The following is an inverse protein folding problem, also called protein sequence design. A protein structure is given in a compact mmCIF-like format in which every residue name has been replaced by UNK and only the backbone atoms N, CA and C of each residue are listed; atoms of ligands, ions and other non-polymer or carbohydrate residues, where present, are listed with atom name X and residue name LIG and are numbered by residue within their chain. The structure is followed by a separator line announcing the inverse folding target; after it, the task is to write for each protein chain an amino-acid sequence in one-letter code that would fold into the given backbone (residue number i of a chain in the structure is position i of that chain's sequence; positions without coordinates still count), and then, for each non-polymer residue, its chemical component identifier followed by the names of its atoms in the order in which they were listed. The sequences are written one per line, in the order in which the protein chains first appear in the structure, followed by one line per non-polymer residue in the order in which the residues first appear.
data_IF_147342637565
#
_entry.id   IF_147342637565
#
_cell.length_a   1.000
_cell.length_b   1.000
_cell.length_c   1.000
_cell.angle_alpha   90.00
_cell.angle_beta   90.00
_cell.angle_gamma   90.00
#
_symmetry.space_group_name_H-M   'P 1'
#
loop_
_entity.id
_entity.type
_entity.pdbx_description
1 polymer ?
#
# COMPACT_ATOMS: atom_id res chain seq x y z
N UNK A 1 5.66 -21.73 8.51
CA UNK A 1 6.83 -20.83 8.80
C UNK A 1 6.62 -19.39 8.24
N UNK A 2 6.44 -18.98 9.42
CA UNK A 2 6.11 -17.00 9.48
C UNK A 2 7.69 -16.09 9.54
N UNK A 3 7.50 -15.96 8.08
CA UNK A 3 9.10 -15.41 7.61
C UNK A 3 8.85 -13.90 8.43
N UNK A 4 9.61 -13.53 9.46
CA UNK A 4 9.83 -12.19 9.87
C UNK A 4 10.30 -11.23 9.37
N UNK A 5 9.71 -10.25 8.34
CA UNK A 5 10.11 -9.44 7.89
C UNK A 5 10.29 -7.85 8.58
N UNK A 6 11.34 -7.54 8.79
CA UNK A 6 11.98 -6.64 9.42
C UNK A 6 11.80 -6.82 10.82
N UNK A 7 11.69 -5.56 11.84
CA UNK A 7 11.43 -5.86 13.22
C UNK A 7 9.75 -5.67 13.48
N UNK A 8 9.65 -6.77 14.01
CA UNK A 8 8.00 -7.08 14.49
C UNK A 8 7.57 -7.32 13.01
N UNK A 9 7.26 -7.52 11.97
CA UNK A 9 6.57 -7.68 10.69
C UNK A 9 6.97 -6.59 10.45
N UNK A 10 7.71 -5.05 10.41
CA UNK A 10 6.82 -4.02 10.01
C UNK A 10 8.68 -3.39 9.15
N UNK A 11 8.54 -2.94 7.69
CA UNK A 11 10.15 -2.79 7.42
C UNK A 11 10.07 -0.95 6.88
N UNK A 12 10.40 -0.02 7.43
CA UNK A 12 10.46 1.23 6.72
C UNK A 12 11.95 1.52 5.51
N UNK A 13 11.01 1.56 4.66
CA UNK A 13 12.06 2.38 3.55
C UNK A 13 11.68 3.92 3.59
N UNK A 14 12.21 4.78 3.50
CA UNK A 14 12.75 6.63 3.38
C UNK A 14 13.60 6.96 2.27
N UNK A 15 12.83 7.20 1.08
CA UNK A 15 13.51 7.97 0.26
C UNK A 15 13.51 9.49 -0.15
N UNK A 16 14.08 10.35 -0.79
CA UNK A 16 13.74 11.45 -1.00
C UNK A 16 12.80 11.84 -1.80
N UNK A 17 12.17 13.17 -1.60
CA UNK A 17 11.05 12.91 -2.15
C UNK A 17 11.59 13.77 -2.81
N UNK A 18 10.71 13.20 -4.19
CA UNK A 18 11.10 13.78 -6.00
C UNK A 18 9.85 15.15 -5.83
N UNK A 19 8.71 14.99 -5.49
CA UNK A 19 7.69 16.31 -5.57
C UNK A 19 7.84 17.22 -4.21
N UNK A 20 7.60 18.24 -4.14
CA UNK A 20 7.11 18.86 -2.82
C UNK A 20 6.05 18.82 -2.29
N UNK A 21 4.65 18.51 -3.53
CA UNK A 21 3.15 18.47 -2.76
C UNK A 21 3.18 17.26 -1.80
N UNK A 22 2.61 17.39 -0.91
CA UNK A 22 2.20 16.43 0.52
C UNK A 22 0.72 15.47 -0.21
N UNK A 23 0.12 15.66 -1.01
CA UNK A 23 -1.29 15.24 -1.43
C UNK A 23 -0.69 14.40 -2.48
N UNK A 24 -1.42 13.02 -1.82
CA UNK A 24 -1.02 11.88 -2.58
C UNK A 24 -1.90 11.30 -3.40
N UNK A 25 -2.93 12.35 -3.73
CA UNK A 25 -3.83 12.62 -4.84
C UNK A 25 -3.68 11.86 -6.30
N UNK A 26 -2.12 11.97 -6.40
CA UNK A 26 -1.43 11.70 -7.82
C UNK A 26 -1.26 10.01 -7.61
N UNK A 27 -0.95 9.55 -6.35
CA UNK A 27 -0.80 8.05 -6.27
C UNK A 27 -2.34 7.10 -6.33
N UNK A 28 -2.65 7.57 -5.51
CA UNK A 28 -4.52 6.91 -5.48
C UNK A 28 -4.86 7.06 -6.92
N UNK A 29 -5.15 8.35 -7.52
CA UNK A 29 -5.10 8.36 -8.91
C UNK A 29 -4.37 7.18 -10.05
N UNK A 30 -2.89 6.95 -9.84
CA UNK A 30 -2.49 6.21 -10.52
C UNK A 30 -2.58 4.76 -10.35
N UNK A 31 -3.07 4.13 -9.06
CA UNK A 31 -3.58 2.61 -8.53
C UNK A 31 -5.34 2.73 -9.09
N UNK A 32 -5.87 3.62 -9.25
CA UNK A 32 -7.15 3.64 -9.75
C UNK A 32 -7.47 3.98 -11.02
N UNK A 33 -6.31 4.16 -11.76
CA UNK A 33 -6.36 4.47 -13.37
C UNK A 33 -7.17 3.44 -13.99
N UNK A 34 -8.10 3.71 -14.68
CA UNK A 34 -8.87 2.62 -15.61
C UNK A 34 -7.95 2.12 -16.78
N UNK A 35 -7.92 0.81 -16.85
CA UNK A 35 -7.43 0.04 -18.04
C UNK A 35 -8.13 -0.99 -18.51
N UNK A 36 -8.16 -1.53 -19.45
CA UNK A 36 -9.12 -2.91 -20.01
C UNK A 36 -8.73 -3.95 -19.34
N UNK A 37 -7.39 -4.01 -18.91
CA UNK A 37 -6.57 -5.45 -18.18
C UNK A 37 -7.43 -5.45 -16.39
N UNK A 38 -7.84 -4.20 -16.18
CA UNK A 38 -8.26 -3.70 -14.63
C UNK A 38 -9.47 -3.96 -14.67
N UNK A 39 -10.33 -4.73 -13.43
CA UNK A 39 -11.90 -4.57 -12.81
C UNK A 39 -11.57 -4.32 -11.16
N UNK A 40 -12.92 -3.32 -10.93
CA UNK A 40 -12.56 -2.44 -9.86
C UNK A 40 -14.07 -3.05 -9.39
N UNK A 41 -13.88 -3.16 -8.09
CA UNK A 41 -14.66 -3.39 -7.17
C UNK A 41 -15.59 -2.11 -6.34
N UNK A 42 -16.78 -1.87 -6.13
CA UNK A 42 -16.98 -1.03 -5.81
C UNK A 42 -16.79 -0.26 -4.36
N UNK A 43 -16.15 1.58 -5.05
CA UNK A 43 -15.55 1.83 -3.42
C UNK A 43 -16.63 2.01 -2.23
N UNK A 44 -15.79 1.60 -1.01
CA UNK A 44 -16.34 1.37 0.49
C UNK A 44 -15.32 2.84 1.36
N UNK A 45 -16.26 2.87 1.92
CA UNK A 45 -15.63 3.67 3.21
C UNK A 45 -15.56 2.50 4.86
N UNK A 46 -14.69 2.76 5.16
CA UNK A 46 -14.50 1.80 6.52
C UNK A 46 -14.29 3.08 7.69
N UNK A 47 -15.18 3.06 8.38
CA UNK A 47 -15.46 4.13 9.46
C UNK A 47 -14.79 3.22 10.86
N UNK A 48 -14.63 2.39 11.08
CA UNK A 48 -13.84 1.96 11.95
C UNK A 48 -12.13 1.74 11.67
N UNK A 49 -11.54 2.27 10.50
CA UNK A 49 -10.19 2.21 10.27
C UNK A 49 -10.30 3.94 9.96
N UNK A 50 -11.39 4.78 9.03
CA UNK A 50 -11.13 5.94 8.79
C UNK A 50 -10.77 5.87 7.12
N UNK A 51 -10.67 4.97 6.74
CA UNK A 51 -10.41 5.11 5.05
C UNK A 51 -10.98 4.30 4.51
N UNK A 52 -11.33 5.24 2.76
CA UNK A 52 -11.55 4.35 1.80
C UNK A 52 -10.87 3.05 1.50
N UNK A 53 -11.77 2.23 0.77
CA UNK A 53 -10.57 1.43 -0.26
C UNK A 53 -11.44 0.84 -1.05
N UNK A 54 -10.73 0.22 -2.41
CA UNK A 54 -11.17 -0.41 -3.66
C UNK A 54 -10.44 -1.41 -3.85
N UNK A 55 -11.44 -2.54 -4.38
CA UNK A 55 -10.54 -3.81 -4.49
C UNK A 55 -10.24 -4.21 -5.87
N UNK A 56 -9.19 -4.23 -6.25
CA UNK A 56 -8.77 -3.89 -8.29
C UNK A 56 -7.81 -5.64 -8.39
N UNK A 57 -8.46 -6.15 -9.47
CA UNK A 57 -8.29 -7.24 -9.98
C UNK A 57 -7.36 -6.81 -11.53
N UNK A 58 -6.33 -7.49 -11.46
CA UNK A 58 -5.51 -7.24 -12.43
C UNK A 58 -5.32 -7.79 -13.35
N UNK A 59 -5.92 -8.44 -14.90
CA UNK A 59 -5.49 -9.75 -15.33
C UNK A 59 -3.66 -9.14 -15.78
N UNK A 60 -3.14 -10.68 -15.58
CA UNK A 60 -1.93 -10.56 -16.01
C UNK A 60 -1.44 -10.87 -17.55
N UNK A 61 -0.90 -9.52 -18.15
CA UNK A 61 -0.36 -9.42 -19.42
C UNK A 61 0.63 -11.09 -20.00
N UNK A 62 0.09 -11.93 -20.42
CA UNK A 62 0.28 -13.17 -21.23
C UNK A 62 2.14 -13.34 -21.83
N UNK A 63 2.59 -13.54 -21.53
CA UNK A 63 4.00 -13.90 -22.07
C UNK A 63 4.17 -15.42 -22.82
N UNK A 64 3.45 -15.51 -23.76
CA UNK A 64 3.35 -16.61 -24.48
C UNK A 64 4.34 -17.88 -24.20
N UNK A 65 5.57 -17.63 -23.39
CA UNK A 65 6.64 -18.58 -22.69
C UNK A 65 6.21 -19.24 -21.34
N UNK A 66 5.51 -19.10 -20.58
CA UNK A 66 4.98 -19.62 -19.21
C UNK A 66 4.75 -20.74 -19.34
N UNK A 67 5.10 -21.66 -18.55
CA UNK A 67 4.98 -23.38 -19.02
C UNK A 67 3.43 -23.31 -18.22
N UNK A 68 2.38 -23.49 -19.32
CA UNK A 68 0.54 -23.95 -18.58
C UNK A 68 0.69 -24.93 -17.61
N UNK A 69 2.00 -25.63 -17.25
CA UNK A 69 1.04 -26.92 -16.73
C UNK A 69 1.61 -26.38 -14.98
N UNK A 70 2.04 -25.64 -14.90
CA UNK A 70 2.85 -25.27 -13.16
C UNK A 70 1.41 -24.77 -12.17
N UNK A 71 1.23 -25.45 -11.59
CA UNK A 71 -0.20 -25.04 -10.90
C UNK A 71 0.01 -23.94 -9.57
N UNK A 72 0.86 -23.05 -10.04
CA UNK A 72 1.63 -21.85 -8.91
C UNK A 72 1.34 -20.38 -10.04
N UNK A 73 0.80 -21.13 -11.10
CA UNK A 73 0.62 -19.47 -12.31
C UNK A 73 -1.03 -18.99 -12.22
N UNK A 74 -1.32 -17.62 -11.69
CA UNK A 74 -2.51 -16.88 -11.81
C UNK A 74 -2.61 -16.21 -12.77
N UNK A 75 -3.96 -15.90 -13.60
CA UNK A 75 -4.17 -15.41 -14.60
C UNK A 75 -4.63 -13.70 -13.94
N UNK A 76 -4.18 -13.62 -13.00
CA UNK A 76 -5.15 -12.76 -11.91
C UNK A 76 -4.38 -12.20 -10.76
N UNK A 77 -3.99 -11.01 -10.41
CA UNK A 77 -3.36 -10.56 -9.85
C UNK A 77 -4.72 -9.84 -8.87
N UNK A 78 -4.44 -9.47 -7.68
CA UNK A 78 -5.78 -8.68 -6.86
C UNK A 78 -5.17 -7.65 -5.80
N UNK A 79 -5.62 -6.31 -5.36
CA UNK A 79 -4.87 -5.64 -4.61
C UNK A 79 -5.78 -5.15 -4.03
N UNK A 80 -5.87 -4.52 -2.59
CA UNK A 80 -6.93 -3.75 -2.05
C UNK A 80 -6.26 -2.55 -1.64
N UNK A 81 -6.78 -1.54 -2.31
CA UNK A 81 -6.20 -0.25 -1.73
C UNK A 81 -6.80 0.58 -1.34
N UNK A 82 -6.43 1.09 0.19
CA UNK A 82 -6.92 2.14 0.62
C UNK A 82 -6.39 3.63 1.08
N UNK A 83 -6.93 4.28 1.14
CA UNK A 83 -6.51 5.92 1.85
C UNK A 83 -7.26 6.34 2.76
N UNK A 84 -6.62 7.62 3.34
CA UNK A 84 -7.01 8.01 4.00
C UNK A 84 -7.16 9.67 3.49
N UNK A 85 -8.47 10.21 3.98
CA UNK A 85 -8.67 11.92 3.17
C UNK A 85 -8.94 12.82 4.58
N UNK A 86 -8.39 13.49 4.37
CA UNK A 86 -8.29 14.22 5.86
C UNK A 86 -7.71 16.13 5.19
N UNK A 87 -8.93 16.85 5.60
CA UNK A 87 -8.93 18.23 5.11
C UNK A 87 -9.17 18.41 3.55
N UNK A 88 -10.07 17.31 3.16
CA UNK A 88 -9.98 17.02 1.41
C UNK A 88 -8.58 16.50 0.90
N UNK A 89 -7.61 16.46 1.57
CA UNK A 89 -5.92 15.67 1.07
C UNK A 89 -5.89 14.42 1.06
N UNK A 90 -5.23 14.02 0.65
CA UNK A 90 -4.79 12.28 0.83
C UNK A 90 -3.50 12.26 1.27
N UNK A 91 -3.63 12.03 2.36
CA UNK A 91 -2.26 11.55 3.33
C UNK A 91 -1.68 10.77 3.19
N UNK A 92 -1.97 9.48 3.37
CA UNK A 92 -1.66 8.19 2.90
C UNK A 92 -2.26 7.35 1.59
N UNK A 93 -1.80 6.52 1.12
CA UNK A 93 -2.16 5.33 0.40
C UNK A 93 -2.08 4.29 0.47
N UNK A 94 -2.52 3.24 1.34
CA UNK A 94 -2.15 1.83 1.11
C UNK A 94 -2.51 1.19 -0.15
N UNK A 95 -1.05 -0.17 -0.42
CA UNK A 95 -1.35 -1.38 -1.37
C UNK A 95 -1.18 -2.44 -0.27
N UNK A 96 -2.30 -3.26 -0.59
CA UNK A 96 -2.49 -4.54 -0.18
C UNK A 96 -2.65 -5.82 -0.87
N UNK A 97 -1.90 -6.66 -1.24
CA UNK A 97 -1.12 -7.63 -1.86
C UNK A 97 -2.26 -9.06 -1.31
N UNK A 98 -3.16 -9.14 -2.29
CA UNK A 98 -3.86 -10.33 -1.92
C UNK A 98 -3.23 -11.84 -2.41
N UNK A 99 -2.76 -12.91 -2.11
CA UNK A 99 -2.27 -14.22 -2.05
C UNK A 99 -3.12 -14.98 -2.84
N UNK A 100 -3.36 -15.10 -4.29
CA UNK A 100 -4.46 -16.32 -4.29
C UNK A 100 -4.59 -17.31 -3.84
N UNK A 101 -2.79 -18.03 -3.90
CA UNK A 101 -2.90 -19.75 -3.43
C UNK A 101 -2.96 -19.42 -1.63
N UNK A 102 -2.99 -18.63 -0.95
CA UNK A 102 -3.34 -18.82 0.30
C UNK A 102 -4.87 -18.51 1.03
N UNK A 103 -5.38 -17.59 -0.19
CA UNK A 103 -6.78 -17.09 0.01
C UNK A 103 -6.95 -15.84 1.33
N UNK A 104 -6.04 -15.11 0.89
CA UNK A 104 -5.58 -13.90 2.33
C UNK A 104 -4.51 -12.82 1.49
N UNK A 105 -5.10 -11.84 2.46
CA UNK A 105 -4.19 -10.31 2.27
C UNK A 105 -2.91 -11.24 2.44
N UNK A 106 -1.78 -10.62 2.35
CA UNK A 106 0.03 -11.55 2.62
C UNK A 106 0.87 -9.96 3.16
N UNK A 107 0.66 -9.08 2.62
CA UNK A 107 0.97 -7.84 2.73
C UNK A 107 0.63 -6.56 2.31
N UNK A 108 0.60 -5.47 3.53
CA UNK A 108 0.10 -4.03 3.01
C UNK A 108 1.52 -3.23 2.83
N UNK A 109 1.38 -2.12 1.97
CA UNK A 109 2.37 -1.18 2.18
C UNK A 109 2.07 0.40 2.42
N UNK A 110 2.13 1.05 3.17
CA UNK A 110 1.64 2.56 3.83
C UNK A 110 2.76 3.29 2.78
N UNK A 111 2.10 4.60 2.44
CA UNK A 111 2.94 5.57 1.60
C UNK A 111 2.42 6.83 2.00
N UNK A 112 3.37 7.40 2.25
CA UNK A 112 3.07 9.01 2.98
C UNK A 112 4.33 9.84 2.73
N UNK A 113 4.37 10.77 3.07
CA UNK A 113 4.95 12.31 3.16
C UNK A 113 5.01 12.86 3.95
N UNK A 114 6.51 13.20 4.19
CA UNK A 114 6.98 14.13 5.46
C UNK A 114 7.67 15.38 5.12
N UNK A 115 6.83 16.02 4.47
CA UNK A 115 7.77 17.35 3.64
C UNK A 115 8.38 17.90 4.34
N UNK A 116 8.32 18.78 5.83
CA UNK A 116 8.85 19.11 6.35
C UNK A 116 10.60 18.76 6.54
N UNK A 117 10.65 17.83 6.38
CA UNK A 117 12.05 16.65 5.96
C UNK A 117 12.35 16.31 4.53
N UNK A 118 11.41 16.87 3.51
CA UNK A 118 11.65 16.42 2.18
C UNK A 118 11.58 14.62 2.00
N UNK A 119 11.24 13.74 2.65
CA UNK A 119 10.76 12.86 2.34
C UNK A 119 9.65 11.92 1.80
N UNK A 120 10.08 11.19 1.26
CA UNK A 120 8.88 9.63 0.98
C UNK A 120 8.93 8.32 1.61
N UNK A 121 7.72 8.15 2.32
CA UNK A 121 7.94 6.93 2.77
C UNK A 121 7.39 5.91 2.95
N UNK A 122 7.60 4.88 2.76
CA UNK A 122 7.08 3.56 2.60
C UNK A 122 7.32 2.23 3.88
N UNK A 123 6.26 2.17 4.60
CA UNK A 123 6.13 0.96 5.64
C UNK A 123 5.39 -0.27 5.09
N UNK A 124 6.03 -1.12 5.17
CA UNK A 124 5.55 -2.67 4.69
C UNK A 124 5.25 -3.27 6.29
N UNK A 125 4.01 -3.99 6.31
CA UNK A 125 3.48 -4.65 7.20
C UNK A 125 2.54 -5.68 7.25
N UNK A 126 2.26 -6.81 7.79
CA UNK A 126 1.27 -7.30 7.99
C UNK A 126 0.11 -6.84 7.89
N UNK A 127 -0.77 -7.60 6.64
CA UNK A 127 -2.35 -7.37 7.09
C UNK A 127 -3.04 -6.91 8.24
N UNK A 128 -3.08 -7.64 9.04
CA UNK A 128 -3.61 -7.48 10.57
C UNK A 128 -3.44 -6.66 11.51
N UNK A 129 -2.26 -5.94 11.02
CA UNK A 129 -1.93 -4.54 11.47
C UNK A 129 -2.43 -3.60 10.76
N UNK A 130 -2.96 -3.73 9.43
CA UNK A 130 -3.79 -2.57 9.35
C UNK A 130 -4.67 -1.96 10.09
N UNK A 131 -5.57 -2.25 11.39
CA UNK A 131 -6.29 -1.28 12.27
C UNK A 131 -5.64 -0.53 12.99
N UNK A 132 -4.16 -0.64 12.97
CA UNK A 132 -3.54 0.11 13.65
C UNK A 132 -2.73 0.72 12.80
N UNK A 133 -2.88 1.14 11.32
CA UNK A 133 -2.07 1.82 10.47
C UNK A 133 -1.86 3.65 11.40
N UNK A 134 -2.61 4.27 11.64
CA UNK A 134 -2.41 5.57 12.45
C UNK A 134 -1.02 5.63 13.54
N UNK A 135 -1.21 4.50 14.27
CA UNK A 135 -0.30 4.28 15.29
C UNK A 135 1.27 4.03 14.28
N UNK A 136 0.99 3.45 13.22
CA UNK A 136 2.51 2.86 12.61
C UNK A 136 2.65 4.02 11.71
N UNK A 137 2.44 4.80 11.10
CA UNK A 137 2.49 6.35 10.73
C UNK A 137 3.06 7.61 11.34
N UNK A 138 2.21 7.52 12.79
CA UNK A 138 2.84 8.36 14.00
C UNK A 138 4.02 7.67 14.04
N UNK A 139 3.85 6.75 15.24
CA UNK A 139 5.39 6.07 15.37
C UNK A 139 6.78 6.77 14.33
N UNK A 140 5.90 6.35 12.94
CA UNK A 140 7.35 6.10 11.84
C UNK A 140 7.86 7.32 11.74
N UNK A 141 6.65 8.48 11.73
CA UNK A 141 6.86 10.19 11.86
C UNK A 141 7.78 10.53 12.78
N UNK A 142 7.65 9.85 14.25
CA UNK A 142 8.57 10.17 15.58
C UNK A 142 9.30 9.85 15.31
N UNK A 143 10.03 8.58 14.77
CA UNK A 143 11.03 7.79 14.90
C UNK A 143 12.30 8.82 14.29
N UNK A 144 11.60 9.11 12.91
CA UNK A 144 12.26 9.93 11.90
C UNK A 144 13.03 11.07 12.43
N UNK A 145 11.89 12.06 12.72
CA UNK A 145 12.10 13.33 13.50
C UNK A 145 13.09 13.12 14.57
N UNK A 146 12.99 12.26 15.34
CA UNK A 146 14.42 12.17 16.44
C UNK A 146 15.49 11.73 16.05
N UNK A 147 15.82 11.44 14.94
CA UNK A 147 17.23 11.17 14.26
C UNK A 147 17.81 12.23 13.37
N UNK A 148 16.65 13.12 13.60
CA UNK A 148 17.03 14.13 12.77
C UNK A 148 18.17 15.02 13.88
N UNK A 149 19.47 15.80 13.52
CA UNK A 149 20.35 16.68 14.21
C UNK A 149 19.62 18.00 13.16
N UNK A 150 19.39 19.17 14.71
CA UNK A 150 19.05 20.33 14.20
C UNK A 150 20.97 21.31 13.78
#
# INVERSE_FOLDING_TARGET
MEKKRGFDGLTISVEPLQKTDPDLTYMRNFYLKKREDKRFDPMMYHQELNLYSVKVTKKSVRTKLADRSSRYFFDENINNYYWAEIDGRISVVFDCIWLPLAKRYYTCKAMFVMPEIGVFIEVIFTPEKLPQWQEIVSKTQQFLLSKIKH
#
